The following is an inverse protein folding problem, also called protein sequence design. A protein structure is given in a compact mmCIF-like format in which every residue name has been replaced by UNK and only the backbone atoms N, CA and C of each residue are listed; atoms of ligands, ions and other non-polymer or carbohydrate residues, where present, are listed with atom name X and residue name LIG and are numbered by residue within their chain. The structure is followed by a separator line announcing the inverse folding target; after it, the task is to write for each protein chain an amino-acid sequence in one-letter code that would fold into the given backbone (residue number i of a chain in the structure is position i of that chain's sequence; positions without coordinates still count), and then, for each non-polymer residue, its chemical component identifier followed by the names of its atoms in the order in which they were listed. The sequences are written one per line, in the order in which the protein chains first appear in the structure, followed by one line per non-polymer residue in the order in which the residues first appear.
data_IF_802542332145
#
_entry.id   IF_802542332145
#
_cell.length_a   1.000
_cell.length_b   1.000
_cell.length_c   1.000
_cell.angle_alpha   90.00
_cell.angle_beta   90.00
_cell.angle_gamma   90.00
#
_symmetry.space_group_name_H-M   'P 1'
#
loop_
_entity.id
_entity.type
_entity.pdbx_description
1 polymer ?
#
# COMPACT_ATOMS: atom_id res chain seq x y z
N UNK A 1 4.97 18.72 -15.20
CA UNK A 1 4.93 18.40 -14.22
C UNK A 1 5.37 16.68 -14.24
N UNK A 2 6.93 16.93 -14.10
CA UNK A 2 7.78 15.50 -14.56
C UNK A 2 7.41 14.96 -13.10
N UNK A 3 6.96 13.65 -13.43
CA UNK A 3 6.98 12.25 -12.29
C UNK A 3 8.38 11.39 -12.31
N UNK A 4 8.88 11.84 -10.87
CA UNK A 4 9.56 11.42 -10.72
C UNK A 4 9.23 9.18 -10.04
N UNK A 5 9.39 8.75 -10.83
CA UNK A 5 9.36 7.43 -10.81
C UNK A 5 9.98 7.08 -9.75
N UNK A 6 10.77 6.52 -8.51
CA UNK A 6 11.97 6.09 -8.40
C UNK A 6 11.01 4.10 -8.21
N UNK A 7 12.43 3.76 -8.52
CA UNK A 7 12.18 2.46 -8.16
C UNK A 7 13.01 1.57 -7.21
N UNK A 8 12.75 1.57 -5.82
CA UNK A 8 13.66 1.04 -4.99
C UNK A 8 13.48 -0.41 -5.16
N UNK A 9 14.88 -0.71 -5.61
CA UNK A 9 15.81 -2.34 -5.51
C UNK A 9 15.93 -2.47 -4.17
N UNK A 10 15.28 -3.08 -3.41
CA UNK A 10 15.59 -3.52 -1.88
C UNK A 10 16.30 -4.56 -2.03
N UNK A 11 18.03 -4.48 -1.93
CA UNK A 11 19.67 -5.24 -1.87
C UNK A 11 19.91 -4.73 -0.49
N UNK A 12 19.46 -5.63 0.87
CA UNK A 12 20.05 -5.41 2.21
C UNK A 12 19.41 -4.14 2.57
N UNK A 13 19.24 -4.23 4.59
CA UNK A 13 18.12 -3.71 5.35
C UNK A 13 19.58 -2.32 5.28
N UNK A 14 18.24 -1.57 4.38
CA UNK A 14 18.69 -0.10 4.43
C UNK A 14 17.37 0.69 5.29
N UNK A 15 17.52 1.26 6.20
CA UNK A 15 16.07 1.89 6.94
C UNK A 15 15.88 3.37 5.72
N UNK A 16 14.89 3.05 4.44
CA UNK A 16 15.06 3.97 4.08
C UNK A 16 13.80 4.63 4.55
N UNK A 17 14.08 5.95 4.91
CA UNK A 17 13.12 7.29 5.48
C UNK A 17 12.96 8.01 4.31
N UNK A 18 12.20 7.97 3.56
CA UNK A 18 11.80 8.48 2.15
C UNK A 18 10.56 9.53 2.72
N UNK A 19 10.64 10.64 2.68
CA UNK A 19 9.62 11.70 2.23
C UNK A 19 9.45 12.20 1.39
N UNK A 20 7.75 12.44 0.83
CA UNK A 20 6.97 12.63 -0.63
C UNK A 20 7.37 11.68 -1.18
N UNK A 21 7.26 10.35 -0.95
CA UNK A 21 7.29 8.96 -2.03
C UNK A 21 5.79 9.13 -3.29
N UNK A 22 6.34 9.65 -4.31
CA UNK A 22 4.48 9.78 -5.29
C UNK A 22 4.37 8.57 -6.42
N UNK A 23 5.53 7.66 -6.25
CA UNK A 23 5.07 5.89 -6.65
C UNK A 23 6.05 5.45 -6.29
N UNK A 24 5.85 3.93 -5.72
CA UNK A 24 6.96 3.18 -5.44
C UNK A 24 6.23 1.79 -6.37
N UNK A 25 6.68 1.23 -7.53
CA UNK A 25 6.52 0.01 -8.15
C UNK A 25 7.40 -1.38 -7.15
N UNK A 26 6.56 -1.51 -6.21
CA UNK A 26 7.21 -3.43 -6.01
C UNK A 26 7.25 -4.22 -7.14
N UNK A 27 8.25 -5.07 -7.41
CA UNK A 27 8.58 -5.65 -9.01
C UNK A 27 9.45 -6.83 -8.20
N UNK A 28 8.19 -7.57 -7.60
CA UNK A 28 9.23 -9.22 -7.39
C UNK A 28 8.39 -10.26 -9.01
N UNK A 29 9.36 -11.11 -8.91
CA UNK A 29 8.72 -12.78 -9.95
C UNK A 29 7.71 -12.65 -9.83
N UNK A 30 6.61 -12.85 -10.05
CA UNK A 30 4.86 -12.94 -9.79
C UNK A 30 4.44 -12.36 -9.13
N UNK A 31 4.98 -10.99 -8.68
CA UNK A 31 3.98 -10.22 -7.46
C UNK A 31 3.25 -9.31 -8.34
N UNK A 32 1.25 -9.28 -7.91
CA UNK A 32 0.66 -8.67 -8.13
C UNK A 32 0.87 -7.35 -7.98
N UNK A 33 0.52 -6.53 -9.37
CA UNK A 33 1.14 -5.22 -9.88
C UNK A 33 0.20 -4.73 -8.48
N UNK A 34 0.99 -3.59 -8.10
CA UNK A 34 0.70 -2.35 -6.92
C UNK A 34 1.52 -1.24 -7.29
N UNK A 35 0.55 -0.23 -6.75
CA UNK A 35 1.42 1.34 -6.67
C UNK A 35 0.97 1.63 -5.23
N UNK A 36 2.07 2.37 -4.84
CA UNK A 36 1.27 3.03 -3.39
C UNK A 36 1.91 4.48 -3.41
N UNK A 37 1.63 5.45 -2.78
CA UNK A 37 2.18 6.95 -2.16
C UNK A 37 1.75 7.25 -0.94
N UNK A 38 2.52 8.19 -0.12
CA UNK A 38 2.68 8.29 1.06
C UNK A 38 3.14 9.47 1.26
N UNK A 39 3.64 10.40 2.34
CA UNK A 39 4.36 11.22 2.86
C UNK A 39 5.49 10.19 3.50
N UNK A 40 5.31 9.47 4.12
CA UNK A 40 6.43 9.22 5.14
C UNK A 40 6.31 7.47 5.35
N UNK A 41 7.75 6.78 4.62
CA UNK A 41 7.78 5.16 4.31
C UNK A 41 8.83 4.87 5.28
N UNK A 42 8.31 3.67 5.57
CA UNK A 42 9.51 3.48 6.43
C UNK A 42 9.94 1.75 6.11
N UNK A 43 10.93 1.26 5.92
CA UNK A 43 11.26 -0.38 5.94
C UNK A 43 11.84 -0.72 6.81
N UNK A 44 11.06 -2.15 7.45
CA UNK A 44 11.59 -2.74 8.45
C UNK A 44 12.74 -3.41 8.37
N UNK A 45 13.71 -3.33 9.30
CA UNK A 45 14.84 -4.43 9.15
C UNK A 45 15.07 -4.98 8.12
N UNK A 46 14.53 -6.06 8.35
CA UNK A 46 14.40 -7.50 7.53
C UNK A 46 13.58 -7.00 6.16
N UNK A 47 13.61 -6.25 5.65
CA UNK A 47 13.16 -5.70 4.18
C UNK A 47 11.74 -6.27 3.95
N UNK A 48 11.12 -6.93 4.92
CA UNK A 48 10.12 -7.74 4.67
C UNK A 48 8.64 -6.88 4.81
N UNK A 49 8.65 -6.10 5.78
CA UNK A 49 7.50 -5.12 5.99
C UNK A 49 7.73 -3.90 5.53
N UNK A 50 6.73 -2.87 5.02
CA UNK A 50 6.82 -1.21 4.68
C UNK A 50 5.40 -1.05 5.50
N UNK A 51 6.07 0.13 6.00
CA UNK A 51 5.46 0.87 6.90
C UNK A 51 4.79 2.46 6.43
N UNK A 52 3.77 2.72 5.68
CA UNK A 52 3.45 3.78 4.94
C UNK A 52 2.12 4.75 6.00
N UNK A 53 2.73 6.25 5.90
CA UNK A 53 2.15 6.89 7.08
C UNK A 53 1.85 8.45 6.16
N UNK A 54 0.52 8.82 6.84
CA UNK A 54 0.27 10.43 6.36
C UNK A 54 -0.15 10.27 4.52
N UNK A 55 -1.36 10.26 4.44
CA UNK A 55 -2.21 9.96 3.31
C UNK A 55 -1.65 9.27 2.45
N UNK A 56 -1.82 8.01 2.99
CA UNK A 56 -1.52 6.64 2.00
C UNK A 56 -2.66 6.43 0.89
N UNK A 57 -1.96 6.20 -0.43
CA UNK A 57 -2.72 5.96 -1.33
C UNK A 57 -1.66 4.00 -1.87
N UNK A 58 -2.66 3.73 -1.40
CA UNK A 58 -2.78 2.07 -2.68
C UNK A 58 -3.41 2.24 -3.79
N UNK A 59 -3.10 1.46 -4.83
CA UNK A 59 -3.74 1.05 -6.02
C UNK A 59 -3.05 -0.16 -6.62
N UNK A 60 -4.22 -0.74 -6.47
CA UNK A 60 -3.80 -2.20 -7.50
C UNK A 60 -4.43 -2.53 -8.67
N UNK A 61 -4.14 -3.19 -9.58
CA UNK A 61 -5.67 -4.04 -10.63
C UNK A 61 -7.12 -3.79 -10.46
N UNK A 62 -6.76 -4.31 -9.07
CA UNK A 62 -8.41 -4.74 -8.29
C UNK A 62 -9.22 -3.56 -7.73
N UNK A 63 -8.17 -2.67 -7.29
CA UNK A 63 -8.86 -1.73 -6.31
C UNK A 63 -7.87 -0.65 -6.12
N UNK A 64 -8.62 0.72 -5.47
CA UNK A 64 -7.39 1.85 -5.32
C UNK A 64 -8.25 2.28 -3.41
N UNK A 65 -7.36 2.10 -2.81
CA UNK A 65 -7.40 2.72 -1.10
C UNK A 65 -6.83 3.59 -0.41
N UNK A 66 -7.52 4.67 0.12
CA UNK A 66 -6.74 5.78 0.77
C UNK A 66 -7.32 5.51 2.10
N UNK A 67 -5.70 5.85 3.17
CA UNK A 67 -6.11 5.75 4.40
C UNK A 67 -4.95 6.71 5.11
N UNK A 68 -4.69 6.53 6.67
CA UNK A 68 -4.21 7.28 7.04
C UNK A 68 -2.93 7.18 7.26
N UNK A 69 -2.89 5.74 7.26
CA UNK A 69 -1.66 4.28 7.55
C UNK A 69 -1.70 3.13 6.99
N UNK A 70 -0.22 2.30 6.41
CA UNK A 70 -0.59 1.61 6.10
C UNK A 70 0.75 0.51 6.47
N UNK A 71 0.20 -1.15 6.45
CA UNK A 71 1.53 -1.75 6.39
C UNK A 71 1.70 -2.85 5.52
N UNK A 72 2.49 -3.44 4.98
CA UNK A 72 2.62 -4.02 3.99
C UNK A 72 3.53 -5.11 4.33
N UNK A 73 2.89 -6.67 4.05
CA UNK A 73 3.72 -7.69 4.18
C UNK A 73 4.22 -8.38 3.04
N UNK A 74 5.76 -8.29 2.83
CA UNK A 74 5.51 -9.24 1.43
C UNK A 74 5.54 -10.67 1.39
N UNK A 75 5.79 -11.03 2.91
CA UNK A 75 5.61 -12.73 3.25
C UNK A 75 4.39 -12.81 2.60
N UNK A 76 3.40 -12.28 3.50
CA UNK A 76 1.71 -12.33 3.06
C UNK A 76 1.46 -12.47 1.94
N UNK A 77 2.17 -11.18 1.12
CA UNK A 77 1.44 -10.45 0.19
C UNK A 77 0.03 -9.80 0.70
N UNK A 78 0.19 -8.79 1.74
CA UNK A 78 -0.95 -8.50 2.44
C UNK A 78 -1.34 -6.61 2.67
N UNK A 79 -1.84 -6.40 2.64
CA UNK A 79 -2.34 -4.92 2.47
C UNK A 79 -2.82 -4.74 4.21
N UNK A 80 -2.73 -4.07 5.10
CA UNK A 80 -3.12 -3.69 6.54
C UNK A 80 -3.40 -2.26 6.03
N UNK A 81 -4.50 -1.51 5.97
CA UNK A 81 -5.01 -0.43 5.97
C UNK A 81 -5.36 0.28 7.54
N UNK A 82 -4.88 1.22 7.73
CA UNK A 82 -5.47 1.84 9.34
C UNK A 82 -6.10 3.30 8.72
N UNK A 83 -7.22 3.64 9.41
CA UNK A 83 -7.98 4.69 9.37
C UNK A 83 -8.52 5.13 7.84
N UNK A 84 -8.71 4.41 7.31
CA UNK A 84 -9.68 3.96 5.59
C UNK A 84 -10.88 4.94 5.28
N UNK A 85 -10.80 5.94 4.75
CA UNK A 85 -11.36 6.67 4.12
C UNK A 85 -12.15 6.70 2.93
N UNK A 86 -11.46 5.94 1.95
CA UNK A 86 -11.98 5.46 0.52
C UNK A 86 -11.61 3.95 0.39
N UNK A 87 -12.35 3.24 -0.35
CA UNK A 87 -12.21 1.84 -0.73
C UNK A 87 -12.97 1.92 -2.13
N UNK A 88 -12.67 1.52 -3.26
CA UNK A 88 -13.36 1.42 -4.50
C UNK A 88 -12.18 0.48 -5.50
N UNK A 89 -13.24 -0.65 -5.83
CA UNK A 89 -13.35 -1.08 -6.86
C UNK A 89 -13.55 -0.68 -8.15
N UNK A 90 -12.31 -1.46 -9.31
CA UNK A 90 -12.16 -1.69 -10.43
C UNK A 90 -12.99 -1.23 -11.08
N UNK A 91 -14.34 -2.23 -10.77
CA UNK A 91 -15.55 -2.67 -11.51
C UNK A 91 -16.89 -1.93 -11.17
N UNK A 92 -16.54 -0.24 -10.64
CA UNK A 92 -17.64 0.98 -10.49
C UNK A 92 -17.86 0.50 -8.76
N UNK A 93 -17.79 -0.41 -8.35
CA UNK A 93 -18.35 -0.71 -6.79
C UNK A 93 -17.68 -0.01 -5.49
N UNK A 94 -18.20 0.99 -5.42
CA UNK A 94 -17.39 1.78 -4.06
C UNK A 94 -17.95 1.20 -2.76
N UNK A 95 -17.33 0.66 -1.91
CA UNK A 95 -17.71 -0.04 -0.98
C UNK A 95 -17.46 0.73 0.41
N UNK A 96 -16.68 1.83 0.52
CA UNK A 96 -16.41 2.74 1.66
C UNK A 96 -16.27 4.56 1.33
N UNK A 97 -16.99 4.85 1.37
CA UNK A 97 -16.70 6.48 1.49
C UNK A 97 -17.10 6.81 3.24
N UNK A 98 -17.57 6.66 4.17
CA UNK A 98 -17.62 7.80 5.82
C UNK A 98 -18.30 6.62 6.55
N UNK A 99 -17.63 5.79 6.96
CA UNK A 99 -18.02 4.89 8.15
C UNK A 99 -16.89 4.32 8.54
N UNK A 100 -16.56 3.59 10.24
CA UNK A 100 -15.24 3.85 10.86
C UNK A 100 -14.56 2.15 10.61
N UNK A 101 -14.19 1.45 9.63
CA UNK A 101 -13.30 0.49 9.51
C UNK A 101 -12.44 1.42 9.97
N UNK A 102 -12.12 0.86 11.40
CA UNK A 102 -10.04 1.25 11.72
C UNK A 102 -9.56 0.87 10.51
N UNK A 103 -9.76 -0.88 10.38
CA UNK A 103 -8.91 -1.84 9.51
C UNK A 103 -9.41 -2.26 8.53
N UNK A 104 -8.62 -2.25 7.38
CA UNK A 104 -8.96 -3.16 6.14
C UNK A 104 -7.46 -3.94 5.81
N UNK A 105 -8.14 -5.27 5.66
CA UNK A 105 -6.91 -6.57 4.95
C UNK A 105 -6.94 -6.64 4.30
N UNK A 106 -6.20 -6.39 3.20
CA UNK A 106 -6.77 -6.76 1.95
C UNK A 106 -5.13 -7.67 1.22
N UNK A 107 -5.86 -8.99 0.83
CA UNK A 107 -4.90 -10.51 0.28
C UNK A 107 -4.56 -9.90 -0.81
N UNK A 108 -3.60 -9.65 -1.85
CA UNK A 108 -3.42 -9.62 -3.09
C UNK A 108 -3.40 -10.56 -3.93
N UNK A 109 -2.98 -11.37 -3.63
CA UNK A 109 -3.39 -12.64 -4.20
C UNK A 109 -4.37 -13.65 -4.73
N UNK A 110 -4.79 -13.79 -3.30
CA UNK A 110 -6.96 -14.51 -2.95
C UNK A 110 -7.96 -12.99 -3.43
N UNK A 111 -7.25 -12.00 -3.33
CA UNK A 111 -8.16 -10.86 -3.69
C UNK A 111 -8.97 -10.53 -2.96
N UNK A 112 -9.37 -11.21 -1.74
CA UNK A 112 -9.65 -10.91 -0.20
C UNK A 112 -9.68 -10.09 0.15
N UNK A 113 -10.82 -9.04 0.94
CA UNK A 113 -10.84 -8.18 1.84
C UNK A 113 -11.65 -8.84 2.86
N UNK A 114 -10.69 -8.20 4.19
CA UNK A 114 -11.65 -8.37 5.39
C UNK A 114 -11.86 -6.63 6.11
N UNK A 115 -13.08 -6.45 6.69
CA UNK A 115 -13.34 -5.36 7.05
C UNK A 115 -13.33 -5.72 8.31
N UNK A 116 -12.35 -4.25 9.28
CA UNK A 116 -12.20 -4.87 10.90
C UNK A 116 -12.64 -3.89 11.63
#
# INVERSE_FOLDING_TARGET
MKRLLFTIVLTAPVLVYAQNQKSVNLKGKNEPKQQYSCRELEVAPDGRVLILRKNVKIETEDLTLRADSAVFSKENQTWMAYGTKELVFRGGETVIREKPTNTVRYKLRDKTIYLE
#
